data_IF_505940103786
#
_entry.id   IF_505940103786
#
_cell.length_a   1.000
_cell.length_b   1.000
_cell.length_c   1.000
_cell.angle_alpha   90.00
_cell.angle_beta   90.00
_cell.angle_gamma   90.00
#
_symmetry.space_group_name_H-M   'P 1'
#
loop_
_entity.id
_entity.type
_entity.pdbx_description
1 polymer ?
#
# COMPACT_ATOMS: atom_id res chain seq x y z
N UNK A 1 -15.35 -94.88 -22.54
CA UNK A 1 -16.58 -94.20 -21.56
C UNK A 1 -17.45 -92.94 -21.73
N UNK A 2 -18.52 -93.23 -21.66
CA UNK A 2 -19.51 -92.46 -22.33
C UNK A 2 -20.06 -91.33 -20.94
N UNK A 3 -19.42 -90.04 -21.13
CA UNK A 3 -19.42 -89.19 -20.62
C UNK A 3 -21.00 -89.13 -20.52
N UNK A 4 -21.67 -89.15 -19.44
CA UNK A 4 -23.26 -88.11 -19.44
C UNK A 4 -23.72 -87.55 -19.55
N UNK A 5 -24.70 -87.03 -20.50
CA UNK A 5 -25.47 -85.55 -20.59
C UNK A 5 -25.21 -84.88 -19.79
N UNK A 6 -25.36 -85.10 -18.13
CA UNK A 6 -25.32 -84.33 -16.95
C UNK A 6 -24.02 -84.02 -16.70
N UNK A 7 -23.09 -84.34 -17.23
CA UNK A 7 -21.67 -83.70 -16.56
C UNK A 7 -21.07 -82.93 -17.95
N UNK A 8 -21.61 -82.73 -18.92
CA UNK A 8 -21.41 -81.85 -20.10
C UNK A 8 -22.25 -80.57 -19.90
N UNK A 9 -23.80 -80.87 -19.35
CA UNK A 9 -24.67 -79.45 -18.56
C UNK A 9 -23.59 -79.07 -17.23
N UNK A 10 -23.11 -79.55 -16.67
CA UNK A 10 -22.58 -79.14 -15.28
C UNK A 10 -21.04 -78.64 -15.88
N UNK A 11 -20.27 -78.74 -16.44
CA UNK A 11 -19.15 -78.58 -17.27
C UNK A 11 -19.22 -76.86 -17.86
N UNK A 12 -20.55 -77.04 -18.81
CA UNK A 12 -21.05 -76.15 -19.76
C UNK A 12 -21.51 -74.58 -18.73
N UNK A 13 -22.05 -75.06 -17.54
CA UNK A 13 -22.66 -74.02 -16.37
C UNK A 13 -21.73 -73.46 -15.54
N UNK A 14 -20.73 -74.35 -15.21
CA UNK A 14 -19.31 -73.83 -14.87
C UNK A 14 -18.41 -73.00 -15.05
N UNK A 15 -18.64 -72.97 -16.57
CA UNK A 15 -17.34 -72.40 -17.07
C UNK A 15 -18.04 -71.19 -17.20
N UNK A 16 -19.06 -70.85 -17.29
CA UNK A 16 -20.10 -69.62 -17.73
C UNK A 16 -19.76 -68.73 -15.92
N UNK A 17 -20.62 -69.44 -14.92
CA UNK A 17 -19.80 -69.15 -13.68
C UNK A 17 -18.65 -68.58 -13.66
N UNK A 18 -17.42 -69.37 -13.81
CA UNK A 18 -16.06 -68.89 -13.50
C UNK A 18 -15.63 -67.29 -14.56
N UNK A 19 -15.92 -67.54 -16.19
CA UNK A 19 -16.25 -66.34 -16.64
C UNK A 19 -16.64 -65.47 -15.97
N UNK A 20 -17.84 -65.54 -15.34
CA UNK A 20 -18.78 -64.03 -15.30
C UNK A 20 -17.98 -63.89 -13.53
N UNK A 21 -17.77 -64.64 -13.11
CA UNK A 21 -16.71 -64.23 -11.92
C UNK A 21 -15.56 -63.57 -12.41
N UNK A 22 -14.48 -64.04 -12.97
CA UNK A 22 -13.66 -63.53 -13.68
C UNK A 22 -13.61 -62.01 -14.28
N UNK A 23 -14.51 -61.73 -15.12
CA UNK A 23 -15.38 -60.53 -15.58
C UNK A 23 -15.50 -59.61 -14.47
N UNK A 24 -16.47 -60.08 -13.29
CA UNK A 24 -16.96 -59.20 -12.41
C UNK A 24 -15.38 -58.92 -11.51
N UNK A 25 -14.54 -59.93 -10.84
CA UNK A 25 -13.31 -59.58 -10.20
C UNK A 25 -12.30 -57.81 -10.97
N UNK A 26 -12.33 -58.45 -12.54
CA UNK A 26 -11.59 -57.75 -13.59
C UNK A 26 -12.13 -56.19 -13.42
N UNK A 27 -13.79 -56.32 -13.34
CA UNK A 27 -14.39 -54.89 -13.27
C UNK A 27 -14.44 -54.40 -12.20
N UNK A 28 -14.09 -54.88 -10.54
CA UNK A 28 -13.91 -54.27 -9.48
C UNK A 28 -12.32 -54.14 -9.38
N UNK A 29 -11.32 -54.58 -10.26
CA UNK A 29 -10.14 -53.99 -10.31
C UNK A 29 -9.89 -52.82 -11.13
N UNK A 30 -10.74 -52.66 -11.97
CA UNK A 30 -10.33 -51.53 -13.25
C UNK A 30 -10.91 -50.28 -12.53
N UNK A 31 -11.99 -50.76 -12.19
CA UNK A 31 -13.20 -49.80 -10.80
C UNK A 31 -11.74 -48.86 -9.90
N UNK A 32 -11.19 -49.86 -8.94
CA UNK A 32 -9.80 -49.62 -7.93
C UNK A 32 -8.72 -48.69 -8.62
N UNK A 33 -8.86 -49.11 -9.82
CA UNK A 33 -7.74 -48.28 -10.56
C UNK A 33 -7.83 -47.09 -11.20
N UNK A 34 -9.30 -46.98 -11.78
CA UNK A 34 -9.63 -45.49 -12.23
C UNK A 34 -10.24 -44.99 -11.00
N UNK A 35 -10.15 -45.14 -9.64
CA UNK A 35 -10.53 -44.30 -8.61
C UNK A 35 -9.50 -43.57 -8.06
N UNK A 36 -7.95 -44.39 -8.15
CA UNK A 36 -6.96 -44.15 -7.72
C UNK A 36 -6.12 -42.86 -8.78
N UNK A 37 -6.36 -43.09 -9.95
CA UNK A 37 -6.58 -41.74 -11.21
C UNK A 37 -6.94 -40.83 -10.98
N UNK A 38 -8.38 -40.68 -10.99
CA UNK A 38 -9.22 -39.56 -10.29
C UNK A 38 -8.79 -38.92 -8.63
N UNK A 39 -8.60 -39.32 -7.70
CA UNK A 39 -7.97 -38.98 -6.49
C UNK A 39 -6.76 -38.59 -7.10
N UNK A 40 -5.52 -39.11 -7.94
CA UNK A 40 -4.30 -38.46 -8.17
C UNK A 40 -4.76 -37.25 -9.06
N UNK A 41 -5.85 -37.24 -9.70
CA UNK A 41 -5.92 -35.92 -10.29
C UNK A 41 -6.60 -34.58 -9.42
N UNK A 42 -7.48 -35.15 -8.79
CA UNK A 42 -8.13 -34.16 -7.95
C UNK A 42 -7.10 -33.43 -6.68
N UNK A 43 -6.05 -34.48 -6.43
CA UNK A 43 -4.61 -33.39 -5.61
C UNK A 43 -4.22 -32.60 -6.52
N UNK A 44 -3.98 -33.06 -7.72
CA UNK A 44 -3.12 -32.19 -8.69
C UNK A 44 -3.87 -30.94 -8.67
N UNK A 45 -5.61 -30.71 -9.39
CA UNK A 45 -6.05 -29.80 -9.33
C UNK A 45 -6.18 -29.15 -8.32
N UNK A 46 -6.47 -29.63 -7.10
CA UNK A 46 -6.52 -28.68 -5.98
C UNK A 46 -5.26 -28.19 -5.47
N UNK A 47 -4.12 -28.47 -5.74
CA UNK A 47 -2.89 -28.24 -5.43
C UNK A 47 -1.97 -26.90 -6.68
N UNK A 48 -2.80 -26.68 -7.46
CA UNK A 48 -2.90 -25.72 -8.58
C UNK A 48 -3.85 -24.70 -8.11
N UNK A 49 -5.15 -25.32 -7.88
CA UNK A 49 -5.60 -23.57 -7.00
C UNK A 49 -4.80 -23.16 -5.92
N UNK A 50 -4.33 -24.15 -4.93
CA UNK A 50 -4.05 -22.80 -3.95
C UNK A 50 -2.48 -22.44 -4.48
N UNK A 51 -1.48 -22.90 -5.61
CA UNK A 51 -0.93 -21.53 -6.22
C UNK A 51 -1.34 -20.40 -6.20
N UNK A 52 -2.84 -20.62 -7.61
CA UNK A 52 -2.95 -19.60 -8.24
C UNK A 52 -3.70 -19.01 -6.70
N UNK A 53 -4.37 -19.17 -5.77
CA UNK A 53 -4.36 -18.28 -4.56
C UNK A 53 -3.52 -17.52 -3.85
N UNK A 54 -2.20 -18.76 -3.65
CA UNK A 54 -1.07 -17.54 -3.19
C UNK A 54 -0.89 -16.53 -4.38
N UNK A 55 -0.82 -16.48 -5.55
CA UNK A 55 -0.26 -15.37 -6.15
C UNK A 55 -1.61 -14.51 -6.14
N UNK A 56 -2.58 -14.76 -6.19
CA UNK A 56 -3.57 -14.06 -6.20
C UNK A 56 -3.98 -13.00 -4.87
N UNK A 57 -3.17 -13.78 -3.90
CA UNK A 57 -2.88 -12.85 -2.41
C UNK A 57 -1.73 -11.78 -3.02
N UNK A 58 -0.68 -12.26 -3.02
CA UNK A 58 0.56 -11.33 -3.44
C UNK A 58 -0.20 -10.28 -4.45
N UNK A 59 -0.55 -10.43 -5.71
CA UNK A 59 -0.99 -10.03 -6.42
C UNK A 59 -1.42 -8.39 -5.30
N UNK A 60 -3.12 -8.93 -5.11
CA UNK A 60 -3.87 -8.66 -4.18
C UNK A 60 -2.82 -7.53 -3.05
N UNK A 61 -1.52 -7.86 -2.04
CA UNK A 61 -0.71 -7.26 -1.36
C UNK A 61 0.03 -6.30 -2.19
N UNK A 62 0.06 -6.09 -3.40
CA UNK A 62 0.79 -5.41 -4.25
C UNK A 62 -0.01 -4.36 -4.44
N UNK A 63 -1.32 -4.53 -5.24
CA UNK A 63 -2.91 -3.71 -5.41
C UNK A 63 -2.46 -2.96 -3.92
N UNK A 64 -2.79 -3.34 -2.99
CA UNK A 64 -2.88 -2.66 -1.68
C UNK A 64 -1.96 -1.72 -1.41
N UNK A 65 -0.56 -2.35 -1.83
CA UNK A 65 0.63 -1.22 -1.38
C UNK A 65 0.39 -0.28 -2.66
N UNK A 66 0.37 0.06 -3.47
CA UNK A 66 0.46 0.96 -4.48
C UNK A 66 -0.90 1.82 -3.91
N UNK A 67 -2.31 1.21 -3.45
CA UNK A 67 -3.75 2.29 -2.98
C UNK A 67 -2.55 3.21 -1.77
N UNK A 68 -2.48 2.27 -0.95
CA UNK A 68 -1.69 2.58 0.34
C UNK A 68 -0.55 3.91 -0.15
N UNK A 69 0.27 3.87 -1.16
CA UNK A 69 1.47 4.48 -1.36
C UNK A 69 0.38 5.88 -1.74
N UNK A 70 -0.44 6.34 -2.52
CA UNK A 70 -0.89 7.58 -3.07
C UNK A 70 -2.17 7.74 -2.08
N UNK A 71 -2.76 7.51 -0.90
CA UNK A 71 -3.62 7.66 -0.27
C UNK A 71 -3.49 7.75 1.31
N UNK A 72 -2.29 7.22 1.45
CA UNK A 72 -1.49 6.87 3.17
C UNK A 72 -2.90 6.30 4.24
N UNK A 73 -3.74 5.61 3.69
CA UNK A 73 -5.03 5.65 3.87
C UNK A 73 -4.37 4.19 5.18
N UNK A 74 -4.73 4.75 6.58
CA UNK A 74 -4.83 3.61 7.76
C UNK A 74 -5.32 2.54 7.31
N UNK A 75 -6.36 2.36 6.73
CA UNK A 75 -7.71 1.12 6.54
C UNK A 75 -7.21 0.18 5.95
N UNK A 76 -6.09 0.58 4.63
CA UNK A 76 -5.34 -0.76 3.94
C UNK A 76 -4.19 -1.45 4.74
N UNK A 77 -3.74 -1.13 5.79
CA UNK A 77 -2.56 -1.99 6.49
C UNK A 77 -3.66 -3.57 6.81
N UNK A 78 -4.77 -3.32 7.44
CA UNK A 78 -5.65 -4.44 8.23
C UNK A 78 -5.46 -5.12 6.97
N UNK A 79 -5.82 -4.88 6.03
CA UNK A 79 -6.07 -5.79 4.39
C UNK A 79 -4.80 -6.17 3.40
N UNK A 80 -3.82 -5.78 3.76
CA UNK A 80 -2.15 -6.04 3.73
C UNK A 80 -1.70 -7.16 4.84
N UNK A 81 -1.68 -7.08 5.80
CA UNK A 81 -1.74 -7.77 6.54
C UNK A 81 -2.45 -9.09 6.73
N UNK A 82 -3.67 -9.40 6.40
CA UNK A 82 -4.86 -10.17 5.72
C UNK A 82 -4.08 -10.64 4.89
N UNK A 83 -3.78 -10.04 3.47
CA UNK A 83 -3.27 -10.94 2.23
C UNK A 83 -1.86 -11.62 2.48
N UNK A 84 -0.85 -10.99 3.78
CA UNK A 84 0.58 -11.14 3.64
C UNK A 84 0.49 -12.46 4.83
N UNK A 85 -0.48 -12.47 5.70
CA UNK A 85 -1.15 -14.17 6.56
C UNK A 85 -1.64 -15.24 5.53
N UNK A 86 -2.88 -14.90 4.98
CA UNK A 86 -2.72 -15.79 3.67
C UNK A 86 -1.77 -16.20 2.95
N UNK A 87 -0.76 -15.65 2.42
CA UNK A 87 0.23 -16.07 1.70
C UNK A 87 1.09 -16.91 2.56
N UNK A 88 1.51 -16.35 4.04
CA UNK A 88 2.25 -17.28 4.77
C UNK A 88 1.69 -18.66 5.02
N UNK A 89 0.23 -19.02 5.07
CA UNK A 89 -0.58 -19.82 5.74
C UNK A 89 -0.93 -20.92 4.14
N UNK A 90 -1.22 -20.02 3.11
CA UNK A 90 -0.90 -21.04 2.25
C UNK A 90 0.37 -21.66 1.61
N UNK A 91 1.73 -21.01 1.66
CA UNK A 91 2.72 -21.14 1.62
C UNK A 91 3.25 -22.48 2.53
N UNK A 92 2.79 -22.55 3.97
CA UNK A 92 3.52 -23.41 5.15
C UNK A 92 2.25 -24.63 4.20
N UNK A 93 1.23 -24.64 4.12
CA UNK A 93 0.37 -25.51 3.44
C UNK A 93 0.95 -26.54 2.07
N UNK A 94 1.44 -25.95 1.50
CA UNK A 94 2.25 -26.09 0.20
C UNK A 94 3.35 -26.49 0.86
N UNK A 95 4.03 -26.07 1.63
CA UNK A 95 5.86 -26.68 1.63
C UNK A 95 5.22 -27.89 2.81
N UNK A 96 4.71 -28.08 3.35
CA UNK A 96 4.13 -29.68 3.97
C UNK A 96 3.34 -30.62 3.08
N UNK A 97 2.52 -30.56 2.29
CA UNK A 97 2.20 -31.19 0.65
C UNK A 97 3.10 -31.34 -0.18
N UNK A 98 4.31 -30.98 -0.10
CA UNK A 98 5.14 -31.12 -1.35
C UNK A 98 5.79 -32.21 -1.92
N UNK A 99 5.80 -32.87 -3.07
CA UNK A 99 6.33 -33.75 -3.65
C UNK A 99 7.60 -33.93 -3.80
N UNK A 100 8.77 -32.50 -4.11
CA UNK A 100 9.89 -32.37 -4.20
C UNK A 100 10.92 -31.37 -3.11
N UNK A 101 11.53 -31.99 -2.83
CA UNK A 101 12.47 -31.22 -1.35
C UNK A 101 13.15 -29.82 -2.41
N UNK A 102 12.59 -29.47 -3.61
CA UNK A 102 13.28 -28.09 -4.85
C UNK A 102 11.61 -27.45 -4.43
N UNK A 103 10.85 -28.33 -4.43
CA UNK A 103 9.23 -27.16 -3.95
C UNK A 103 9.23 -26.92 -2.46
N UNK A 104 9.51 -27.94 -2.20
CA UNK A 104 9.76 -27.78 0.01
C UNK A 104 10.16 -26.55 0.21
N UNK A 105 11.31 -26.25 -0.82
CA UNK A 105 12.56 -25.09 -0.07
C UNK A 105 11.80 -23.60 -1.21
N UNK A 106 11.27 -24.00 -2.17
CA UNK A 106 10.90 -22.62 -2.56
C UNK A 106 9.27 -22.08 -1.60
N UNK A 107 8.44 -23.25 -1.41
CA UNK A 107 7.40 -22.90 -0.58
C UNK A 107 7.96 -22.17 0.25
N UNK A 108 8.90 -22.77 1.50
CA UNK A 108 8.85 -22.56 2.42
C UNK A 108 9.74 -21.00 2.67
N UNK A 109 10.60 -20.76 1.98
CA UNK A 109 11.01 -19.15 1.07
C UNK A 109 10.27 -18.38 1.13
N UNK A 110 8.81 -18.78 0.33
CA UNK A 110 7.69 -18.06 0.52
C UNK A 110 7.08 -17.44 1.54
N UNK A 111 6.70 -18.41 2.84
CA UNK A 111 6.25 -18.40 3.90
C UNK A 111 7.20 -17.59 4.26
N UNK A 112 8.67 -17.64 4.63
CA UNK A 112 9.83 -16.89 5.53
C UNK A 112 9.85 -15.58 5.05
N UNK A 113 9.43 -15.28 3.36
CA UNK A 113 9.52 -13.92 3.00
C UNK A 113 8.11 -13.18 3.94
N UNK A 114 6.86 -13.69 3.53
CA UNK A 114 5.94 -13.53 4.22
C UNK A 114 5.69 -12.97 5.13
N UNK A 115 6.48 -13.81 6.45
CA UNK A 115 6.67 -13.44 7.43
C UNK A 115 7.55 -12.57 7.86
N UNK A 116 8.84 -12.47 7.49
CA UNK A 116 9.81 -11.23 7.50
C UNK A 116 9.09 -10.07 6.90
N UNK A 117 7.94 -10.12 6.00
CA UNK A 117 7.40 -8.75 5.75
C UNK A 117 6.41 -8.23 6.88
N UNK A 118 5.96 -8.84 7.73
CA UNK A 118 5.30 -8.63 9.29
C UNK A 118 5.99 -6.96 9.62
N UNK A 119 6.91 -7.43 10.31
CA UNK A 119 8.00 -6.59 10.40
C UNK A 119 7.73 -5.12 10.00
N UNK A 120 7.82 -4.67 8.36
CA UNK A 120 8.38 -3.88 7.56
C UNK A 120 6.75 -3.16 7.42
N UNK A 121 5.48 -4.06 7.26
CA UNK A 121 4.60 -3.46 7.46
C UNK A 121 3.84 -2.71 8.82
N UNK A 122 4.01 -3.09 9.58
CA UNK A 122 3.98 -2.59 11.15
C UNK A 122 4.99 -0.96 11.03
N UNK A 123 6.03 -0.97 10.41
CA UNK A 123 6.70 0.15 10.52
C UNK A 123 6.11 0.43 9.70
N UNK A 124 5.57 0.38 8.44
CA UNK A 124 4.92 0.69 7.09
C UNK A 124 3.57 1.77 8.08
N UNK A 125 2.84 0.94 8.66
CA UNK A 125 1.58 1.80 9.08
C UNK A 125 1.96 2.70 10.24
N UNK A 126 3.07 2.46 11.12
CA UNK A 126 3.16 3.49 12.06
C UNK A 126 3.78 4.58 11.47
N UNK A 127 4.41 4.60 10.02
CA UNK A 127 5.40 6.01 9.41
C UNK A 127 3.82 6.69 8.85
N UNK A 128 2.66 5.86 8.30
CA UNK A 128 1.67 6.53 7.48
C UNK A 128 0.75 7.25 8.46
N UNK A 129 0.79 6.74 9.94
CA UNK A 129 -0.28 7.23 10.68
C UNK A 129 0.53 8.32 11.44
N UNK A 130 1.94 8.38 11.55
CA UNK A 130 2.64 9.41 11.70
C UNK A 130 1.95 10.88 10.56
N UNK A 131 2.19 10.47 9.55
CA UNK A 131 2.39 11.18 8.33
C UNK A 131 0.51 11.63 8.20
N UNK A 132 -0.12 10.89 8.55
CA UNK A 132 -1.44 11.63 8.43
C UNK A 132 -1.85 12.26 9.95
N UNK A 133 -1.18 12.25 10.95
CA UNK A 133 -1.18 12.85 12.32
C UNK A 133 -0.72 14.29 11.87
N UNK A 134 0.78 14.46 11.39
CA UNK A 134 1.32 15.48 10.82
C UNK A 134 0.76 16.59 9.96
N UNK A 135 -0.21 16.11 8.49
CA UNK A 135 -0.88 16.42 7.89
C UNK A 135 -2.05 16.68 8.62
N UNK A 136 -2.81 16.98 9.35
CA UNK A 136 -3.54 17.21 10.11
C UNK A 136 -3.74 18.67 11.21
N UNK A 137 -2.49 18.10 11.77
CA UNK A 137 -1.86 19.45 11.96
C UNK A 137 -1.35 20.70 11.40
N UNK A 138 -1.15 20.10 10.43
CA UNK A 138 -0.49 21.27 9.40
C UNK A 138 -2.11 21.75 8.61
N UNK A 139 -2.69 20.69 8.35
CA UNK A 139 -4.29 21.58 8.12
C UNK A 139 -4.99 22.66 9.38
N UNK A 140 -5.01 21.92 10.19
CA UNK A 140 -5.49 23.01 11.61
C UNK A 140 -4.33 24.12 11.94
N UNK A 141 -3.73 24.24 11.59
CA UNK A 141 -2.69 25.14 11.58
C UNK A 141 -2.90 26.46 10.89
N UNK A 142 -3.00 25.98 9.53
CA UNK A 142 -3.48 26.41 8.33
C UNK A 142 -4.75 27.08 8.14
N UNK A 143 -5.54 26.43 8.86
CA UNK A 143 -7.19 27.33 9.11
C UNK A 143 -6.85 28.15 10.19
N UNK A 144 -6.08 27.64 11.47
CA UNK A 144 -6.00 29.09 12.91
C UNK A 144 -5.27 29.98 12.07
N UNK A 145 -4.31 30.11 11.05
CA UNK A 145 -3.56 30.69 9.90
C UNK A 145 -4.43 31.83 9.45
N UNK A 146 -5.54 31.09 8.76
CA UNK A 146 -6.70 32.08 7.53
C UNK A 146 -7.32 32.45 8.73
N UNK A 147 -7.79 31.94 9.70
CA UNK A 147 -8.68 32.50 10.71
C UNK A 147 -8.22 34.00 11.45
N UNK A 148 -7.35 34.15 11.25
CA UNK A 148 -6.36 35.23 12.31
C UNK A 148 -6.04 35.93 11.18
N UNK A 149 -5.30 35.83 10.01
CA UNK A 149 -5.06 36.95 8.88
C UNK A 149 -6.90 37.14 8.72
N UNK A 150 -7.84 36.92 8.40
CA UNK A 150 -9.51 37.51 8.14
C UNK A 150 -9.75 38.45 9.02
N UNK A 151 -9.01 38.01 10.49
CA UNK A 151 -9.77 38.76 11.70
C UNK A 151 -8.85 39.86 11.51
N UNK A 152 -7.17 39.81 11.49
CA UNK A 152 -6.72 40.86 11.28
C UNK A 152 -7.50 42.00 10.34
N UNK A 153 -7.71 41.41 9.03
CA UNK A 153 -7.72 41.86 8.01
C UNK A 153 -9.61 42.88 8.18
N UNK A 154 -10.43 41.97 8.18
CA UNK A 154 -11.59 42.60 9.24
C UNK A 154 -11.65 43.99 10.16
N UNK A 155 -10.47 43.90 11.07
CA UNK A 155 -10.21 45.18 11.92
C UNK A 155 -9.44 46.39 10.98
N UNK A 156 -8.63 46.18 10.45
CA UNK A 156 -7.69 47.01 9.53
C UNK A 156 -8.46 47.37 8.83
N UNK A 157 -9.64 46.95 7.84
CA UNK A 157 -10.52 47.48 7.66
C UNK A 157 -11.51 48.24 8.00
N UNK A 158 -12.03 48.01 8.82
CA UNK A 158 -12.97 48.40 9.95
C UNK A 158 -12.45 49.99 10.28
N UNK A 159 -11.17 49.98 10.93
CA UNK A 159 -10.22 51.20 12.00
C UNK A 159 -9.59 51.38 11.39
N UNK A 160 -8.42 50.94 10.47
CA UNK A 160 -7.43 51.52 9.56
C UNK A 160 -7.45 52.74 8.68
N UNK A 161 -6.27 53.16 8.67
CA UNK A 161 -5.92 54.09 7.48
C UNK A 161 -5.37 53.66 5.94
N UNK A 162 -5.82 54.58 4.89
CA UNK A 162 -5.60 53.79 3.60
C UNK A 162 -4.04 53.18 3.55
N UNK A 163 -3.41 53.50 4.33
CA UNK A 163 -1.89 53.36 4.39
C UNK A 163 -1.37 51.57 4.72
N UNK A 164 -2.83 51.36 6.02
CA UNK A 164 -2.39 50.31 6.99
C UNK A 164 -3.54 49.07 6.29
N UNK A 165 -4.58 49.90 5.59
CA UNK A 165 -5.32 48.82 4.22
C UNK A 165 -4.54 48.25 3.36
N UNK A 166 -3.31 49.26 3.05
CA UNK A 166 -2.56 48.95 1.78
C UNK A 166 -1.26 47.74 2.34
N UNK A 167 -0.99 48.16 2.98
CA UNK A 167 -0.47 47.31 4.12
C UNK A 167 -0.85 45.88 4.58
N UNK A 168 -1.92 45.91 5.05
CA UNK A 168 -2.86 44.63 5.36
C UNK A 168 -3.25 43.80 4.18
N UNK A 169 -2.89 44.63 2.65
CA UNK A 169 -3.66 43.22 1.55
C UNK A 169 -1.87 42.88 1.36
N UNK A 170 -0.64 43.19 1.21
CA UNK A 170 0.14 42.63 1.28
C UNK A 170 0.64 41.64 2.25
N UNK A 171 0.09 41.71 3.56
CA UNK A 171 0.37 40.91 4.89
C UNK A 171 -0.70 39.31 4.00
N UNK A 172 -1.56 40.16 3.91
CA UNK A 172 -2.78 38.81 2.70
C UNK A 172 -2.31 38.07 1.72
N UNK A 173 -1.51 38.64 1.05
CA UNK A 173 -0.78 38.60 -0.53
C UNK A 173 0.23 37.03 -0.14
N UNK A 174 1.48 37.72 1.23
CA UNK A 174 2.53 37.05 1.71
C UNK A 174 1.71 35.77 2.15
N UNK A 175 0.61 35.71 3.27
CA UNK A 175 0.17 34.46 4.09
C UNK A 175 -0.57 33.73 2.95
N UNK A 176 -1.00 34.05 1.61
CA UNK A 176 -1.51 32.95 1.25
C UNK A 176 -0.22 32.53 0.03
N UNK A 177 0.81 32.99 0.13
CA UNK A 177 2.03 32.26 0.09
C UNK A 177 2.64 31.37 0.42
N UNK A 178 2.67 31.49 1.77
CA UNK A 178 3.21 30.18 2.90
C UNK A 178 1.77 29.41 2.75
N UNK A 179 0.37 29.86 2.61
CA UNK A 179 -0.30 28.52 2.13
C UNK A 179 0.05 28.01 0.87
N UNK A 180 -0.57 28.44 0.02
CA UNK A 180 0.35 27.70 -1.57
C UNK A 180 1.52 26.71 -0.98
N UNK A 181 2.63 27.25 -0.57
CA UNK A 181 3.74 26.57 -0.75
C UNK A 181 3.56 25.56 0.63
N UNK A 182 2.74 25.30 1.82
CA UNK A 182 2.20 24.28 2.15
C UNK A 182 1.76 23.46 1.61
N UNK A 183 0.44 23.71 0.43
CA UNK A 183 -0.47 22.60 -0.12
C UNK A 183 0.31 21.82 -0.92
N UNK A 184 1.44 22.77 -1.84
CA UNK A 184 2.16 22.21 -2.36
C UNK A 184 3.15 20.95 -1.92
N UNK A 185 3.64 21.39 -0.91
CA UNK A 185 4.43 20.48 -0.01
C UNK A 185 3.78 19.33 -0.38
N UNK A 186 2.48 19.52 0.76
CA UNK A 186 1.35 18.27 1.03
C UNK A 186 1.14 17.18 -0.76
N UNK A 187 1.26 18.02 -1.49
CA UNK A 187 0.69 16.77 -2.82
C UNK A 187 2.00 16.64 -3.47
N UNK A 188 2.96 17.43 -3.36
CA UNK A 188 4.03 16.91 -4.41
C UNK A 188 4.95 16.29 -3.45
N UNK A 189 5.40 16.27 -2.10
CA UNK A 189 6.02 15.80 -1.44
C UNK A 189 7.96 16.50 -1.46
N UNK A 190 7.77 17.45 -2.34
CA UNK A 190 8.76 18.14 -3.14
C UNK A 190 9.97 18.81 -1.94
N UNK A 191 11.22 18.05 -1.93
CA UNK A 191 12.05 17.81 -0.83
C UNK A 191 12.79 19.15 -0.72
N UNK A 192 12.17 20.41 -1.89
CA UNK A 192 12.45 21.78 -1.46
C UNK A 192 11.12 22.29 -0.98
N UNK A 193 10.45 21.74 -0.39
CA UNK A 193 8.90 22.61 -0.20
C UNK A 193 9.45 22.96 1.38
N UNK A 194 10.18 22.41 2.16
CA UNK A 194 10.10 23.10 3.51
C UNK A 194 11.02 24.11 3.96
N UNK A 195 12.07 24.58 2.13
CA UNK A 195 12.32 25.99 2.37
C UNK A 195 11.67 27.19 1.77
N UNK A 196 11.31 26.17 0.90
CA UNK A 196 10.30 27.30 0.13
C UNK A 196 9.78 28.08 1.34
N UNK A 197 9.01 27.00 1.87
CA UNK A 197 7.75 27.60 2.96
C UNK A 197 8.48 28.42 3.82
N UNK A 198 9.60 28.20 5.05
CA UNK A 198 9.94 29.26 5.69
C UNK A 198 10.54 30.11 4.76
N UNK A 199 11.24 30.40 3.71
CA UNK A 199 11.31 31.91 2.92
C UNK A 199 9.94 32.37 2.85
N UNK A 200 8.70 31.88 2.61
CA UNK A 200 7.84 32.47 2.41
C UNK A 200 7.27 33.21 3.54
N UNK A 201 7.14 32.16 5.06
CA UNK A 201 6.72 32.47 6.30
C UNK A 201 7.85 33.61 6.59
N UNK A 202 9.03 33.62 6.83
CA UNK A 202 10.16 35.34 6.53
C UNK A 202 9.49 37.05 5.96
N UNK A 203 8.63 36.24 4.75
CA UNK A 203 8.09 37.38 3.92
C UNK A 203 6.60 37.87 5.05
N UNK A 204 6.33 36.70 5.24
CA UNK A 204 4.52 37.20 5.91
C UNK A 204 5.22 37.76 7.30
N UNK A 205 5.98 37.37 7.64
CA UNK A 205 6.61 38.22 9.28
C UNK A 205 7.13 39.67 8.69
N UNK A 206 8.06 39.46 8.01
CA UNK A 206 8.30 41.06 7.32
C UNK A 206 7.36 42.22 7.02
N UNK A 207 6.34 41.40 6.28
CA UNK A 207 4.94 41.94 5.83
C UNK A 207 4.26 42.68 7.26
N UNK A 208 4.20 41.47 8.42
CA UNK A 208 3.37 41.94 9.63
C UNK A 208 4.26 42.93 10.13
N UNK A 209 5.53 42.92 10.23
CA UNK A 209 6.69 43.75 10.97
C UNK A 209 6.49 45.68 10.43
N UNK A 210 6.05 45.45 9.14
CA UNK A 210 5.84 46.63 8.47
C UNK A 210 4.40 47.01 8.76
N UNK A 211 3.28 46.32 9.04
CA UNK A 211 2.07 46.85 9.63
C UNK A 211 2.10 47.10 10.79
N UNK A 212 2.85 46.54 11.56
CA UNK A 212 3.09 47.33 12.98
C UNK A 212 3.88 48.36 13.25
N UNK A 213 4.71 49.12 12.46
CA UNK A 213 5.54 49.76 11.75
C UNK A 213 4.24 51.41 11.69
N UNK A 214 3.33 50.91 10.72
CA UNK A 214 2.44 51.47 10.59
C UNK A 214 1.25 51.84 12.04
N UNK A 215 0.99 50.74 12.73
CA UNK A 215 0.71 51.04 13.94
C UNK A 215 0.84 51.73 15.42
N UNK A 216 1.36 52.94 15.15
CA UNK A 216 2.17 53.20 16.16
C UNK A 216 1.22 53.09 17.96
N UNK A 217 -0.28 53.52 17.05
CA UNK A 217 -1.38 53.48 18.33
C UNK A 217 -1.34 51.66 19.28
N UNK A 218 -1.08 51.08 18.15
CA UNK A 218 -1.14 49.50 18.62
C UNK A 218 -2.58 48.88 18.53
N UNK A 219 -3.32 49.78 17.83
CA UNK A 219 -4.61 49.36 17.15
C UNK A 219 -5.32 47.72 16.80
N UNK A 220 -4.33 47.44 15.99
CA UNK A 220 -4.02 45.29 15.46
C UNK A 220 -3.06 45.30 16.38
N UNK A 221 -2.14 45.15 17.41
CA UNK A 221 -1.59 44.58 17.80
C UNK A 221 -2.13 43.26 18.34
N UNK A 222 -3.04 42.72 18.93
CA UNK A 222 -3.82 41.61 19.38
C UNK A 222 -4.09 40.82 18.31
N UNK A 223 -4.39 41.17 17.08
CA UNK A 223 -4.55 40.37 15.72
C UNK A 223 -3.52 40.38 15.02
N UNK A 224 -2.46 40.98 15.30
CA UNK A 224 -0.70 40.29 14.46
C UNK A 224 -0.41 40.22 14.96
N UNK A 225 -0.54 39.76 16.35
CA UNK A 225 0.22 38.73 17.50
C UNK A 225 -0.42 37.48 17.35
N UNK A 226 -2.02 37.23 17.10
CA UNK A 226 -2.40 36.36 16.57
C UNK A 226 -1.94 35.73 15.33
N UNK A 227 -1.69 36.60 14.52
CA UNK A 227 -1.15 36.02 12.97
C UNK A 227 0.19 35.41 13.33
N UNK A 228 1.21 35.85 13.86
CA UNK A 228 2.39 35.37 14.13
C UNK A 228 2.64 34.25 15.10
N UNK A 229 1.67 33.78 16.28
CA UNK A 229 1.12 32.96 16.66
C UNK A 229 0.93 31.89 15.67
N UNK A 230 0.10 31.85 15.02
CA UNK A 230 -0.41 30.56 13.84
C UNK A 230 1.06 30.44 13.37
N UNK A 231 1.63 31.54 12.59
CA UNK A 231 2.87 31.25 12.05
C UNK A 231 4.00 30.64 12.20
N UNK A 232 3.88 30.87 13.51
CA UNK A 232 5.02 30.35 14.05
C UNK A 232 4.68 29.08 14.70
N UNK A 233 3.49 28.34 14.52
CA UNK A 233 3.43 27.28 15.06
C UNK A 233 3.51 26.37 14.09
N UNK A 234 2.88 26.48 12.88
CA UNK A 234 3.05 26.39 11.47
C UNK A 234 4.73 26.16 11.48
N UNK A 235 4.97 26.57 11.19
CA UNK A 235 7.08 26.76 11.13
C UNK A 235 7.37 25.31 12.02
N UNK A 236 6.99 25.50 13.81
CA UNK A 236 6.97 24.37 14.71
C UNK A 236 7.03 23.27 14.13
N UNK A 237 5.62 22.91 13.39
CA UNK A 237 5.61 21.36 12.84
C UNK A 237 6.30 21.16 11.18
N UNK A 238 6.52 22.10 10.88
CA UNK A 238 7.52 21.72 9.53
C UNK A 238 9.06 21.00 10.02
N UNK A 239 9.04 21.85 11.30
CA UNK A 239 10.63 21.46 11.58
C UNK A 239 10.93 20.01 12.42
N UNK A 240 9.50 20.22 13.18
CA UNK A 240 9.32 18.68 13.44
C UNK A 240 9.65 17.17 12.54
N UNK A 241 8.94 17.63 11.52
CA UNK A 241 8.62 16.51 10.78
C UNK A 241 10.10 16.00 9.97
N UNK A 242 11.72 17.02 10.37
CA UNK A 242 12.75 17.21 9.51
C UNK A 242 13.36 15.77 10.67
N UNK A 243 13.31 16.41 12.02
CA UNK A 243 14.03 15.23 12.46
C UNK A 243 13.55 13.63 12.72
N UNK A 244 12.66 13.56 12.72
CA UNK A 244 11.57 11.86 12.69
C UNK A 244 12.32 11.62 10.93
N UNK A 245 12.34 11.92 10.48
CA UNK A 245 12.70 11.37 8.80
C UNK A 245 14.30 11.31 8.97
N UNK A 246 14.99 12.17 10.08
CA UNK A 246 16.51 11.61 9.66
C UNK A 246 16.83 10.64 10.53
N UNK A 247 15.74 10.23 11.22
CA UNK A 247 16.03 9.23 12.61
C UNK A 247 16.13 7.99 12.01
N UNK A 248 14.76 7.55 10.87
CA UNK A 248 14.15 6.58 10.53
C UNK A 248 15.28 6.18 9.18
N UNK A 249 15.73 7.23 8.63
CA UNK A 249 16.71 6.52 7.61
C UNK A 249 18.17 5.85 7.91
N UNK A 250 18.58 5.53 9.59
CA UNK A 250 19.74 5.10 9.79
C UNK A 250 19.85 3.63 9.92
N UNK A 251 18.67 3.69 10.38
CA UNK A 251 18.00 1.77 10.82
C UNK A 251 18.81 0.88 9.16
N UNK A 252 18.22 1.15 8.40
CA UNK A 252 18.63 0.68 6.35
C UNK A 252 19.78 0.30 6.31
N UNK A 253 21.24 0.80 6.90
CA UNK A 253 22.42 0.44 6.63
C UNK A 253 22.99 -0.68 6.81
N UNK A 254 22.47 -1.31 7.55
CA UNK A 254 22.75 -2.75 7.84
C UNK A 254 22.27 -3.99 7.32
N UNK A 255 21.48 -4.23 5.52
CA UNK A 255 21.24 -4.68 4.92
C UNK A 255 22.60 -4.92 4.09
N UNK A 256 22.67 -6.75 4.34
CA UNK A 256 24.12 -7.39 3.64
C UNK A 256 23.82 -7.30 2.60
N UNK A 257 24.94 -6.84 1.31
CA UNK A 257 24.31 -6.75 -0.37
C UNK A 257 23.82 -8.03 -0.33
N UNK A 258 22.72 -8.12 -1.44
CA UNK A 258 22.17 -9.53 -1.61
C UNK A 258 22.73 -10.06 -2.63
N UNK A 259 23.66 -11.17 -2.67
CA UNK A 259 24.58 -11.86 -3.24
C UNK A 259 24.23 -12.05 -5.21
N UNK A 260 25.14 -11.48 -5.79
CA UNK A 260 24.31 -11.83 -7.30
C UNK A 260 24.53 -13.33 -7.62
N UNK A 261 23.52 -13.80 -7.25
CA UNK A 261 23.01 -15.36 -7.51
C UNK A 261 21.59 -15.32 -7.97
N UNK A 262 21.03 -14.51 -8.39
CA UNK A 262 19.90 -14.88 -9.19
C UNK A 262 19.98 -14.44 -10.79
N UNK A 263 21.21 -14.59 -11.24
CA UNK A 263 21.07 -14.17 -13.04
C UNK A 263 20.94 -15.63 -13.47
N UNK A 264 19.71 -16.08 -13.78
CA UNK A 264 19.33 -17.37 -13.97
C UNK A 264 17.68 -17.64 -14.00
N UNK A 265 16.85 -16.80 -14.07
CA UNK A 265 15.04 -16.91 -14.65
C UNK A 265 14.96 -16.02 -14.79
N UNK A 266 14.66 -15.70 -15.67
CA UNK A 266 13.78 -14.50 -16.39
C UNK A 266 12.33 -15.41 -16.72
N UNK A 267 11.66 -15.09 -16.33
CA UNK A 267 10.25 -15.84 -16.52
C UNK A 267 9.21 -14.21 -17.90
N UNK A 268 10.18 -14.59 -19.30
CA UNK A 268 9.83 -13.74 -20.09
C UNK A 268 8.40 -14.08 -20.60
N UNK A 269 7.09 -13.33 -20.47
CA UNK A 269 5.94 -13.90 -21.34
C UNK A 269 6.40 -12.76 -22.76
N UNK A 270 6.19 -13.99 -23.57
CA UNK A 270 6.46 -13.51 -24.52
C UNK A 270 5.03 -13.25 -25.36
N UNK A 271 4.55 -11.73 -25.10
CA UNK A 271 3.12 -11.22 -26.01
C UNK A 271 3.94 -10.03 -26.63
N UNK A 272 3.89 -10.68 -27.69
CA UNK A 272 3.93 -9.19 -28.62
C UNK A 272 2.26 -9.19 -28.95
N UNK A 273 1.98 -7.93 -28.48
CA UNK A 273 1.12 -7.59 -29.43
C UNK A 273 1.16 -6.17 -29.37
N UNK A 274 0.97 -4.93 -30.64
CA UNK A 274 1.13 -3.70 -30.70
C UNK A 274 -0.11 -3.14 -29.75
N UNK A 275 0.11 -2.11 -28.63
CA UNK A 275 -1.01 -0.94 -28.15
C UNK A 275 -0.07 0.17 -28.94
N UNK A 276 -0.72 0.77 -29.96
CA UNK A 276 -1.02 2.41 -30.30
C UNK A 276 -1.29 3.01 -28.54
N UNK A 277 -0.63 3.94 -29.08
CA UNK A 277 -0.52 5.23 -28.48
C UNK A 277 -2.17 5.20 -27.93
N UNK A 278 -1.92 5.60 -26.23
CA UNK A 278 -2.62 6.15 -25.35
C UNK A 278 -1.99 7.44 -24.60
N UNK A 279 -2.84 8.54 -25.29
CA UNK A 279 -2.40 9.73 -25.08
C UNK A 279 -3.32 9.71 -23.47
N UNK A 280 -2.18 9.87 -22.73
CA UNK A 280 -3.37 10.28 -21.32
C UNK A 280 -3.28 12.02 -21.16
N UNK A 281 -3.54 12.70 -21.67
CA UNK A 281 -4.39 13.89 -21.33
C UNK A 281 -4.73 14.18 -19.93
N UNK A 282 -3.74 14.17 -18.56
CA UNK A 282 -4.40 15.29 -17.36
C UNK A 282 -5.27 16.19 -17.58
N UNK A 283 -7.08 15.73 -16.89
CA UNK A 283 -7.64 16.77 -16.82
C UNK A 283 -7.97 16.70 -15.56
N UNK A 284 -7.26 18.32 -15.64
CA UNK A 284 -7.88 18.65 -13.79
C UNK A 284 -9.23 18.94 -13.67
N UNK A 285 -9.89 18.46 -12.77
CA UNK A 285 -11.06 18.36 -13.03
C UNK A 285 -10.91 19.17 -11.15
N UNK A 286 -11.02 20.46 -11.37
CA UNK A 286 -11.02 21.85 -9.85
C UNK A 286 -11.87 21.03 -8.40
N UNK A 287 -11.28 21.51 -8.01
CA UNK A 287 -11.76 21.63 -6.08
C UNK A 287 -11.48 23.43 -6.09
#
# INVERSE_FOLDING_TARGET
MRIGIRSRLYAGFGSLVLITAGLGGFSLYQQSSIVGQFEQRARYDQRARTVFDAEAQATRLAGLSEIYRSTWSAERVPQMEEARHATETISATMAGGALSEERRQIYTRMRDEAQALKGELQRLAAAGSAIASEKAKLFTGGDELTRATDRLLAEIRARGDAAQVAQGALVEAAVLLVRVANWRFLATLDPKGPATFAMNAGKAEAALKSLRGRDPEGQFTGSIKAVEGSLALLLALQSSGKEEAGRGGESGKGRRPCDPVCEGSVWRPDHRAPLSEVDIRWSVAGF
#
